data_IF_328649421708
#
_entry.id   IF_328649421708
#
_cell.length_a   1.000
_cell.length_b   1.000
_cell.length_c   1.000
_cell.angle_alpha   90.00
_cell.angle_beta   90.00
_cell.angle_gamma   90.00
#
_symmetry.space_group_name_H-M   'P 1'
#
loop_
_entity.id
_entity.type
_entity.pdbx_description
1 polymer ?
#
# COMPACT_ATOMS: atom_id res chain seq x y z
N UNK A 1 18.00 -6.55 15.10
CA UNK A 1 18.30 -6.18 13.95
C UNK A 1 16.63 -5.31 13.64
N UNK A 2 16.26 -6.77 13.38
CA UNK A 2 14.64 -6.94 12.65
C UNK A 2 13.47 -6.14 13.46
N UNK A 3 13.76 -5.98 14.63
CA UNK A 3 12.78 -5.68 15.29
C UNK A 3 12.40 -3.98 15.48
N UNK A 4 13.97 -3.13 15.50
CA UNK A 4 13.72 -1.78 15.25
C UNK A 4 12.98 -0.99 13.75
N UNK A 5 13.32 -2.27 12.66
CA UNK A 5 12.74 -1.86 11.35
C UNK A 5 11.06 -2.38 11.71
N UNK A 6 10.25 -3.13 12.46
CA UNK A 6 9.11 -3.25 12.66
C UNK A 6 8.32 -2.05 13.52
N UNK A 7 9.25 -1.63 14.28
CA UNK A 7 8.51 -0.71 15.22
C UNK A 7 8.72 0.65 14.29
N UNK A 8 9.92 1.14 13.47
CA UNK A 8 9.27 2.39 12.76
C UNK A 8 8.34 2.14 11.62
N UNK A 9 8.18 0.96 11.02
CA UNK A 9 6.92 0.86 10.07
C UNK A 9 5.61 0.93 11.03
N UNK A 10 5.38 0.78 12.01
CA UNK A 10 4.09 0.84 13.48
C UNK A 10 4.12 2.37 13.15
N UNK A 11 5.16 3.05 14.01
CA UNK A 11 5.43 4.18 14.32
C UNK A 11 4.78 4.73 13.34
N UNK A 12 5.31 4.71 11.76
CA UNK A 12 5.25 5.26 10.72
C UNK A 12 3.43 5.77 10.63
N UNK A 13 3.14 4.11 10.27
CA UNK A 13 1.63 3.98 10.24
C UNK A 13 0.68 4.83 11.22
N UNK A 14 1.30 4.95 11.96
CA UNK A 14 0.63 5.73 13.43
C UNK A 14 0.95 7.17 13.37
N UNK A 15 1.73 7.63 12.90
CA UNK A 15 1.61 8.72 12.72
C UNK A 15 0.63 9.77 11.39
N UNK A 16 1.00 8.34 9.82
CA UNK A 16 0.13 8.56 8.67
C UNK A 16 -1.40 9.35 9.17
N UNK A 17 -1.87 8.10 10.50
CA UNK A 17 -3.09 7.89 11.11
C UNK A 17 -3.36 9.05 11.37
N UNK A 18 -2.71 9.52 12.50
CA UNK A 18 -2.82 10.86 13.39
C UNK A 18 -3.01 12.35 12.70
N UNK A 19 -1.91 12.00 11.54
CA UNK A 19 -2.12 12.89 10.56
C UNK A 19 -3.36 13.02 9.69
N UNK A 20 -3.76 12.40 9.80
CA UNK A 20 -5.14 12.34 8.49
C UNK A 20 -6.23 12.43 9.53
N UNK A 21 -6.48 11.85 11.05
CA UNK A 21 -7.78 12.56 12.07
C UNK A 21 -7.12 13.75 12.36
N UNK A 22 -6.51 14.60 12.74
CA UNK A 22 -5.93 16.20 12.87
C UNK A 22 -6.12 16.66 11.66
N UNK A 23 -6.00 16.29 10.81
CA UNK A 23 -6.23 17.10 9.14
C UNK A 23 -7.85 17.46 8.89
N UNK A 24 -8.59 16.23 9.04
CA UNK A 24 -9.99 15.99 9.24
C UNK A 24 -11.06 16.81 10.33
N UNK A 25 -10.07 16.78 11.05
CA UNK A 25 -10.55 17.47 12.52
C UNK A 25 -10.67 19.18 12.35
N UNK A 26 -9.15 19.53 11.52
CA UNK A 26 -9.19 21.13 11.49
C UNK A 26 -9.52 21.49 10.00
N UNK A 27 -10.26 20.67 8.79
CA UNK A 27 -11.13 20.95 8.02
C UNK A 27 -12.02 21.33 8.19
N UNK A 28 -12.43 20.41 9.11
CA UNK A 28 -14.23 20.37 10.02
C UNK A 28 -14.21 21.67 10.50
N UNK A 29 -12.88 22.38 11.34
CA UNK A 29 -12.65 23.44 12.37
C UNK A 29 -12.94 24.59 11.62
N UNK A 30 -13.10 24.43 10.10
CA UNK A 30 -13.21 25.72 9.35
C UNK A 30 -11.89 26.44 9.11
N UNK A 31 -10.85 26.20 9.67
CA UNK A 31 -9.80 26.82 9.73
C UNK A 31 -8.62 26.76 8.73
N UNK A 32 -8.77 25.68 7.84
CA UNK A 32 -7.62 25.19 6.60
C UNK A 32 -8.89 24.63 5.39
N UNK A 33 -9.66 26.05 5.07
CA UNK A 33 -10.58 25.55 4.02
C UNK A 33 -10.15 25.88 2.71
N UNK A 34 -8.52 26.40 2.67
CA UNK A 34 -7.98 26.69 1.20
C UNK A 34 -6.67 25.58 1.28
N UNK A 35 -6.37 24.44 2.22
CA UNK A 35 -5.32 23.44 1.71
C UNK A 35 -5.86 22.41 1.19
N UNK A 36 -5.11 22.11 -0.14
CA UNK A 36 -5.19 21.04 -1.05
C UNK A 36 -5.00 19.98 -0.14
N UNK A 37 -5.68 18.95 0.06
CA UNK A 37 -5.66 17.42 0.42
C UNK A 37 -5.09 16.55 -0.06
N UNK A 38 -3.85 16.67 -0.99
CA UNK A 38 -3.02 16.88 -1.20
C UNK A 38 -1.92 17.03 -0.59
N UNK A 39 -1.68 18.00 0.39
CA UNK A 39 -0.92 18.50 1.45
C UNK A 39 -0.79 17.34 2.78
N UNK A 40 -1.65 17.34 2.95
CA UNK A 40 -2.31 16.54 4.02
C UNK A 40 -1.55 14.93 4.24
N UNK A 41 -1.64 14.57 2.45
CA UNK A 41 -1.15 13.12 1.98
C UNK A 41 0.34 13.22 2.10
N UNK A 42 1.09 14.16 2.22
CA UNK A 42 2.66 14.37 1.66
C UNK A 42 3.36 13.55 2.55
N UNK A 43 3.71 13.44 3.47
CA UNK A 43 3.87 11.96 4.66
C UNK A 43 3.92 10.87 3.94
N UNK A 44 2.80 10.15 3.68
CA UNK A 44 2.37 8.85 3.00
C UNK A 44 2.77 8.82 1.24
N UNK A 45 2.94 10.48 0.98
CA UNK A 45 3.22 10.91 -0.55
C UNK A 45 5.11 10.18 -0.71
N UNK A 46 5.23 10.91 0.52
CA UNK A 46 7.15 10.85 0.48
C UNK A 46 7.33 8.92 0.98
N UNK A 47 6.83 7.98 1.84
CA UNK A 47 6.75 7.37 2.48
C UNK A 47 7.00 6.04 0.88
N UNK A 48 5.63 6.31 0.07
CA UNK A 48 5.77 5.92 -0.88
C UNK A 48 6.80 5.75 -1.96
N UNK A 49 6.85 7.12 -2.08
CA UNK A 49 7.88 7.36 -3.22
C UNK A 49 9.50 6.48 -2.71
N UNK A 50 9.58 6.71 -1.50
CA UNK A 50 10.61 6.11 -0.61
C UNK A 50 10.91 4.51 -0.93
N UNK A 51 9.88 3.34 -1.00
CA UNK A 51 9.70 2.78 -1.05
C UNK A 51 9.84 2.34 -2.45
N UNK A 52 9.08 2.78 -3.33
CA UNK A 52 9.53 2.23 -4.92
C UNK A 52 10.67 3.00 -5.41
N UNK A 53 11.65 3.52 -4.53
CA UNK A 53 13.19 4.17 -4.96
C UNK A 53 13.75 3.03 -4.40
N UNK A 54 13.08 2.30 -3.17
CA UNK A 54 13.83 0.85 -2.79
C UNK A 54 13.97 -0.44 -3.73
N UNK A 55 12.58 -0.68 -4.12
CA UNK A 55 12.48 -1.65 -5.22
C UNK A 55 12.75 -1.12 -6.31
N UNK A 56 13.12 -0.52 -6.99
CA UNK A 56 13.66 -0.12 -8.17
C UNK A 56 15.18 0.19 -8.04
N UNK A 57 15.57 0.40 -7.15
CA UNK A 57 17.06 -0.07 -7.04
C UNK A 57 17.58 -1.67 -6.83
N UNK A 58 16.37 -2.24 -6.36
CA UNK A 58 17.05 -3.64 -6.25
C UNK A 58 16.67 -4.36 -7.43
N UNK A 59 15.91 -4.00 -7.87
CA UNK A 59 15.55 -4.77 -9.69
C UNK A 59 16.72 -3.92 -10.49
N UNK A 60 16.82 -2.48 -10.28
CA UNK A 60 18.50 -2.43 -10.80
C UNK A 60 19.79 -3.09 -10.79
N UNK A 61 19.98 -3.29 -9.49
CA UNK A 61 21.08 -4.41 -8.91
C UNK A 61 21.09 -5.98 -9.86
N UNK A 62 20.33 -6.33 -10.52
CA UNK A 62 19.79 -7.39 -10.85
C UNK A 62 19.92 -8.86 -10.25
N UNK A 63 20.76 -8.70 -9.35
CA UNK A 63 20.93 -9.39 -7.74
C UNK A 63 19.80 -10.45 -7.70
N UNK A 64 18.42 -9.51 -7.68
CA UNK A 64 17.14 -9.92 -7.13
C UNK A 64 16.16 -10.81 -8.12
N UNK A 65 16.34 -10.95 -8.81
CA UNK A 65 15.43 -11.03 -10.24
C UNK A 65 15.86 -12.18 -10.80
N UNK A 66 17.29 -13.31 -10.18
CA UNK A 66 17.51 -14.57 -10.44
C UNK A 66 16.19 -15.90 -10.11
N UNK A 67 15.14 -15.50 -9.17
CA UNK A 67 15.19 -16.37 -8.12
C UNK A 67 12.92 -16.23 -8.58
N UNK A 68 12.30 -17.22 -9.31
CA UNK A 68 11.05 -16.70 -9.56
C UNK A 68 10.16 -16.41 -8.37
N UNK A 69 9.97 -16.96 -7.33
CA UNK A 69 9.63 -16.31 -6.17
C UNK A 69 9.60 -15.53 -5.62
N UNK A 70 11.24 -14.35 -6.16
CA UNK A 70 11.38 -13.16 -5.48
C UNK A 70 10.58 -12.34 -6.46
N UNK A 71 10.23 -12.51 -7.80
CA UNK A 71 9.85 -11.93 -8.62
C UNK A 71 8.28 -11.28 -8.83
N UNK A 72 7.60 -12.69 -8.24
CA UNK A 72 6.03 -12.52 -7.23
C UNK A 72 5.88 -11.77 -6.25
N UNK A 73 6.79 -11.56 -5.37
CA UNK A 73 7.14 -11.05 -4.05
C UNK A 73 7.38 -9.43 -4.76
N UNK A 74 8.31 -9.51 -6.07
CA UNK A 74 8.48 -7.63 -6.35
C UNK A 74 7.44 -7.16 -6.97
N UNK A 75 6.12 -8.05 -7.49
CA UNK A 75 4.94 -7.90 -8.20
C UNK A 75 4.06 -7.40 -7.52
N UNK A 76 3.88 -8.32 -6.39
CA UNK A 76 3.42 -7.93 -5.15
C UNK A 76 3.00 -7.06 -4.33
N UNK A 77 4.80 -6.24 -4.10
CA UNK A 77 5.16 -5.04 -3.47
C UNK A 77 4.75 -3.85 -4.39
N UNK A 78 4.81 -3.94 -5.65
CA UNK A 78 4.34 -2.85 -7.10
C UNK A 78 3.14 -2.72 -7.17
N UNK A 79 2.40 -3.82 -6.76
CA UNK A 79 0.90 -3.21 -7.12
C UNK A 79 0.19 -3.14 -5.65
N UNK A 80 0.77 -3.56 -5.07
CA UNK A 80 0.43 -2.77 -3.20
C UNK A 80 0.57 -1.49 -2.81
N UNK A 81 1.92 -1.22 -3.63
CA UNK A 81 2.25 0.15 -3.71
C UNK A 81 1.23 1.02 -4.63
N UNK A 82 1.70 0.73 -6.05
CA UNK A 82 0.28 1.14 -6.85
C UNK A 82 -1.38 1.29 -6.58
N UNK A 83 -1.56 0.63 -5.77
CA UNK A 83 -2.87 0.54 -5.35
C UNK A 83 -3.20 1.72 -3.78
N UNK A 84 -2.06 1.59 -3.44
CA UNK A 84 -1.88 2.79 -2.10
C UNK A 84 -2.46 4.05 -2.94
N UNK A 85 -1.23 4.21 -3.67
CA UNK A 85 -1.12 5.21 -4.50
C UNK A 85 -2.49 5.87 -5.43
N UNK A 86 -3.13 4.81 -6.01
CA UNK A 86 -4.14 4.94 -6.10
C UNK A 86 -5.57 5.30 -5.37
N UNK A 87 -5.61 4.93 -4.37
CA UNK A 87 -6.68 4.80 -3.05
C UNK A 87 -6.42 6.19 -2.50
N UNK A 88 -5.28 6.28 -2.11
CA UNK A 88 -5.08 8.20 -1.98
C UNK A 88 -5.25 9.16 -3.06
N UNK A 89 -4.99 9.34 -4.30
CA UNK A 89 -5.23 10.02 -5.51
C UNK A 89 -7.01 10.25 -5.33
N UNK A 90 -7.67 8.97 -5.07
CA UNK A 90 -9.16 8.81 -5.01
C UNK A 90 -9.80 9.28 -3.87
N UNK A 91 -9.31 9.42 -3.13
CA UNK A 91 -9.24 9.71 -1.26
C UNK A 91 -9.45 11.66 -1.77
N UNK A 92 -8.14 12.06 -2.07
CA UNK A 92 -8.47 13.30 -2.38
C UNK A 92 -9.16 13.92 -3.36
N UNK A 93 -9.05 13.25 -4.45
CA UNK A 93 -10.21 13.65 -5.46
C UNK A 93 -11.46 13.71 -4.60
N UNK A 94 -12.08 13.14 -3.99
CA UNK A 94 -13.60 12.97 -3.30
C UNK A 94 -13.64 14.12 -2.06
N UNK A 95 -12.30 14.30 -1.61
CA UNK A 95 -12.44 15.35 -0.26
C UNK A 95 -12.04 16.34 -1.11
N UNK A 96 -12.10 16.82 -2.14
CA UNK A 96 -11.84 18.42 -2.37
C UNK A 96 -12.41 18.78 -3.96
N UNK A 97 -12.53 17.68 -4.75
CA UNK A 97 -13.62 18.18 -5.89
C UNK A 97 -14.72 17.74 -6.17
N UNK A 98 -14.88 16.55 -5.57
CA UNK A 98 -16.33 16.27 -5.81
C UNK A 98 -16.74 15.16 -4.22
N UNK A 99 -17.19 15.41 -3.12
CA UNK A 99 -17.75 14.92 -2.33
C UNK A 99 -18.97 14.03 -2.65
N UNK A 100 -19.91 13.80 -3.48
CA UNK A 100 -21.15 13.12 -3.97
C UNK A 100 -20.33 11.77 -4.38
N UNK A 101 -18.92 12.15 -4.73
CA UNK A 101 -18.55 10.69 -5.22
C UNK A 101 -18.59 8.99 -4.26
N UNK A 102 -19.35 8.15 -5.09
CA UNK A 102 -20.00 7.21 -4.09
C UNK A 102 -18.58 6.46 -3.54
N UNK A 103 -18.27 6.00 -2.42
CA UNK A 103 -17.37 5.12 -1.49
C UNK A 103 -16.91 4.39 -2.34
N UNK A 104 -17.77 3.18 -2.91
CA UNK A 104 -17.65 2.20 -3.84
C UNK A 104 -16.51 2.44 -4.48
N UNK A 105 -16.56 3.39 -5.40
CA UNK A 105 -15.30 3.75 -6.42
C UNK A 105 -14.10 4.10 -5.78
N UNK A 106 -14.09 4.76 -4.80
CA UNK A 106 -12.87 5.16 -3.67
C UNK A 106 -12.14 4.00 -3.20
N UNK A 107 -12.90 2.87 -3.07
CA UNK A 107 -12.36 1.53 -2.22
C UNK A 107 -11.86 0.92 -3.53
N UNK A 108 -12.12 1.22 -4.54
CA UNK A 108 -12.05 -0.07 -5.40
C UNK A 108 -10.69 -0.63 -6.10
N UNK A 109 -9.77 0.00 -5.93
CA UNK A 109 -7.91 -0.31 -5.92
C UNK A 109 -8.12 -1.20 -4.63
N UNK A 110 -8.56 -0.74 -3.57
CA UNK A 110 -8.26 -1.50 -2.37
C UNK A 110 -9.29 -3.21 -2.22
N UNK A 111 -10.24 -3.43 -3.18
CA UNK A 111 -11.00 -4.41 -3.37
C UNK A 111 -10.41 -5.29 -4.49
N UNK A 112 -9.74 -4.84 -5.39
CA UNK A 112 -8.66 -5.80 -6.75
C UNK A 112 -7.24 -6.17 -5.60
N UNK A 113 -7.12 -5.00 -4.68
CA UNK A 113 -6.46 -5.77 -3.79
C UNK A 113 -6.08 -6.83 -3.17
N UNK A 114 -7.38 -7.08 -2.18
CA UNK A 114 -7.95 -8.02 -1.71
C UNK A 114 -7.79 -9.31 -2.25
N UNK A 115 -8.62 -9.32 -3.71
CA UNK A 115 -8.78 -10.33 -4.58
C UNK A 115 -7.63 -10.90 -5.01
N UNK A 116 -6.54 -10.02 -4.90
CA UNK A 116 -5.04 -10.50 -6.12
C UNK A 116 -4.37 -11.15 -4.58
N UNK A 117 -4.55 -10.87 -3.39
CA UNK A 117 -3.81 -11.53 -2.25
C UNK A 117 -4.58 -12.67 -2.01
N UNK A 118 -6.05 -12.98 -2.21
CA UNK A 118 -6.70 -14.13 -2.17
C UNK A 118 -5.86 -15.22 -3.07
N UNK A 119 -6.06 -14.58 -3.86
CA UNK A 119 -5.85 -15.74 -5.53
C UNK A 119 -4.02 -16.36 -4.95
N UNK A 120 -3.38 -15.43 -4.54
CA UNK A 120 -1.88 -15.75 -4.17
C UNK A 120 -1.74 -16.35 -2.99
N UNK A 121 -2.50 -16.28 -1.49
CA UNK A 121 -2.41 -17.34 -0.95
C UNK A 121 -3.03 -18.67 -1.33
N UNK A 122 -4.16 -18.64 -1.83
CA UNK A 122 -5.24 -19.74 -2.44
C UNK A 122 -3.47 -20.74 -2.80
N UNK A 123 -2.89 -20.28 -4.47
CA UNK A 123 -1.87 -20.58 -5.28
C UNK A 123 -0.50 -21.26 -3.98
N UNK A 124 -0.22 -20.66 -2.92
CA UNK A 124 0.73 -20.98 -2.31
C UNK A 124 0.30 -22.17 -1.17
N UNK A 125 -1.14 -22.35 -0.75
CA UNK A 125 -1.73 -23.26 -0.19
C UNK A 125 -1.55 -24.72 -1.01
N UNK A 126 -2.24 -24.71 -2.28
CA UNK A 126 -1.99 -25.68 -3.03
C UNK A 126 -1.06 -25.98 -3.39
N UNK A 127 0.45 -25.54 -3.67
CA UNK A 127 1.83 -25.69 -3.72
C UNK A 127 1.93 -26.26 -2.51
N UNK A 128 2.01 -25.91 -1.22
CA UNK A 128 2.16 -26.43 -0.35
C UNK A 128 1.63 -28.09 -0.36
N UNK A 129 0.19 -28.54 -0.41
CA UNK A 129 -0.12 -29.22 0.15
C UNK A 129 0.46 -30.18 -1.12
N UNK A 130 0.60 -30.45 -2.17
CA UNK A 130 1.46 -30.73 -3.29
C UNK A 130 2.99 -31.66 -2.73
N UNK A 131 3.17 -30.99 -2.55
CA UNK A 131 4.99 -31.57 -1.75
C UNK A 131 4.75 -32.01 -0.35
N UNK A 132 2.97 -31.59 0.19
CA UNK A 132 3.14 -32.66 1.56
C UNK A 132 2.81 -34.09 1.03
N UNK A 133 2.37 -33.83 0.13
CA UNK A 133 1.79 -35.51 -0.67
C UNK A 133 3.22 -36.06 -1.07
N UNK A 134 3.97 -35.84 -2.13
CA UNK A 134 4.74 -36.37 -2.32
C UNK A 134 6.23 -36.57 -1.41
N UNK A 135 5.73 -36.21 -0.47
CA UNK A 135 6.65 -36.97 1.10
C UNK A 135 6.36 -38.16 1.81
N UNK A 136 5.17 -38.24 1.03
CA UNK A 136 4.54 -39.78 2.21
C UNK A 136 4.25 -40.93 1.37
N UNK A 137 4.70 -40.76 -0.27
CA UNK A 137 4.76 -41.98 -0.80
C UNK A 137 6.45 -42.44 -0.88
#
# INVERSE_FOLDING_TARGET
MADGCLNCRLLLSFICILNFLISITLKINQTWLHVSWFLIFIPIWIFNLISLCIIGYLILIKKWLQKKEKCLKIIYYLLNLLSSCAFEILLCIKLQYEPDMPYWIVFLPLWILMFFIFSIIIQQMYRTCQTTTEKTM
#
